data_IF_178459914087
#
_entry.id   IF_178459914087
#
_cell.length_a   1.000
_cell.length_b   1.000
_cell.length_c   1.000
_cell.angle_alpha   90.00
_cell.angle_beta   90.00
_cell.angle_gamma   90.00
#
_symmetry.space_group_name_H-M   'P 1'
#
loop_
_entity.id
_entity.type
_entity.pdbx_description
1 polymer ?
#
# COMPACT_ATOMS: atom_id res chain seq x y z
N UNK A 1 -25.20 -13.01 4.69
CA UNK A 1 -24.50 -12.17 3.43
C UNK A 1 -23.50 -10.41 4.77
N UNK A 2 -24.29 -10.52 5.78
CA UNK A 2 -23.80 -9.53 6.80
C UNK A 2 -22.06 -9.70 6.82
N UNK A 3 -21.45 -10.75 6.92
CA UNK A 3 -20.53 -11.44 7.41
C UNK A 3 -19.10 -10.71 6.25
N UNK A 4 -19.74 -10.51 5.04
CA UNK A 4 -18.60 -10.43 3.59
C UNK A 4 -18.44 -9.01 3.69
N UNK A 5 -19.15 -8.34 4.50
CA UNK A 5 -19.03 -6.77 4.37
C UNK A 5 -18.19 -6.24 5.48
N UNK A 6 -17.53 -7.33 6.29
CA UNK A 6 -16.68 -6.69 7.82
C UNK A 6 -15.14 -6.71 7.00
N UNK A 7 -14.50 -7.68 5.51
CA UNK A 7 -13.57 -8.05 5.12
C UNK A 7 -13.57 -7.11 3.45
N UNK A 8 -14.00 -6.14 3.34
CA UNK A 8 -13.68 -5.44 1.67
C UNK A 8 -12.73 -4.23 2.91
N UNK A 9 -11.11 -4.92 2.31
CA UNK A 9 -9.85 -4.33 2.52
C UNK A 9 -9.66 -2.91 3.16
N UNK A 10 -9.21 -2.97 4.49
CA UNK A 10 -8.72 -2.03 5.05
C UNK A 10 -7.73 -1.29 4.46
N UNK A 11 -7.32 -1.97 3.25
CA UNK A 11 -5.78 -1.15 2.18
C UNK A 11 -6.56 0.25 1.70
N UNK A 12 -7.93 0.33 1.41
CA UNK A 12 -8.78 1.01 0.92
C UNK A 12 -8.98 2.46 2.58
N UNK A 13 -8.89 1.27 3.47
CA UNK A 13 -9.02 2.13 4.58
C UNK A 13 -8.72 3.57 4.96
N UNK A 14 -8.96 4.41 6.16
CA UNK A 14 -8.90 5.87 6.70
C UNK A 14 -7.50 5.93 6.77
N UNK A 15 -6.78 4.96 7.11
CA UNK A 15 -5.45 4.50 7.80
C UNK A 15 -4.47 5.04 6.68
N UNK A 16 -4.42 4.22 5.48
CA UNK A 16 -3.16 4.60 4.55
C UNK A 16 -3.20 5.86 4.51
N UNK A 17 -4.60 6.38 4.21
CA UNK A 17 -4.57 8.57 3.33
C UNK A 17 -3.77 9.37 4.54
N UNK A 18 -3.99 8.64 6.41
CA UNK A 18 -3.30 9.23 7.24
C UNK A 18 -2.14 9.12 7.43
N UNK A 19 -1.68 7.72 6.57
CA UNK A 19 -0.03 8.23 6.87
C UNK A 19 0.67 9.52 6.21
N UNK A 20 0.03 9.52 5.07
CA UNK A 20 0.33 11.17 4.32
C UNK A 20 -0.44 12.72 4.95
N UNK A 21 -1.86 12.08 5.51
CA UNK A 21 -2.04 13.54 5.35
C UNK A 21 -2.14 13.63 6.77
N UNK A 22 -2.12 13.54 8.09
CA UNK A 22 -2.05 13.35 9.22
C UNK A 22 -0.58 13.29 9.66
N UNK A 23 -1.19 13.93 10.91
CA UNK A 23 0.48 14.29 11.92
C UNK A 23 0.75 14.28 13.15
N UNK A 24 2.01 13.95 13.90
CA UNK A 24 2.01 13.97 15.44
C UNK A 24 1.43 12.11 15.46
N UNK A 25 1.16 12.08 16.60
CA UNK A 25 0.31 10.89 17.25
C UNK A 25 -1.05 10.08 16.19
N UNK A 26 -1.69 11.14 15.53
CA UNK A 26 -2.59 9.80 14.75
C UNK A 26 -1.48 9.32 13.57
N UNK A 27 -0.41 10.19 12.72
CA UNK A 27 0.33 9.92 12.08
C UNK A 27 1.05 8.49 12.71
N UNK A 28 1.53 8.88 13.53
CA UNK A 28 1.98 7.53 14.52
C UNK A 28 1.38 6.18 14.28
N UNK A 29 0.23 6.33 14.67
CA UNK A 29 -0.87 5.37 15.16
C UNK A 29 -1.77 4.53 13.73
N UNK A 30 -1.58 5.70 12.58
CA UNK A 30 -1.70 5.30 11.23
C UNK A 30 -0.96 4.70 10.62
N UNK A 31 0.51 5.04 11.27
CA UNK A 31 1.63 3.69 10.49
C UNK A 31 1.69 2.72 10.98
N UNK A 32 1.52 2.31 12.15
CA UNK A 32 1.39 1.45 13.27
C UNK A 32 0.38 0.23 12.48
N UNK A 33 -0.72 0.94 12.17
CA UNK A 33 -1.98 0.02 12.12
C UNK A 33 -1.65 0.24 10.11
N UNK A 34 -1.13 0.54 9.56
CA UNK A 34 -0.71 0.29 8.14
C UNK A 34 0.45 -0.69 8.32
N UNK A 35 1.23 -1.11 9.01
CA UNK A 35 2.52 -1.60 8.79
C UNK A 35 1.45 -3.58 9.55
N UNK A 36 1.26 -3.04 10.48
CA UNK A 36 0.09 -4.04 10.72
C UNK A 36 -0.83 -5.06 9.61
N UNK A 37 -1.25 -4.27 8.95
CA UNK A 37 -2.19 -4.54 7.77
C UNK A 37 -1.07 -4.90 6.39
N UNK A 38 -0.27 -4.75 6.54
CA UNK A 38 1.18 -4.70 5.33
C UNK A 38 1.39 -6.71 6.17
N UNK A 39 1.75 -6.66 7.02
CA UNK A 39 1.86 -7.83 8.01
C UNK A 39 0.90 -8.66 7.80
N UNK A 40 -0.37 -8.58 7.80
CA UNK A 40 -1.27 -9.65 7.56
C UNK A 40 -1.13 -10.13 6.29
N UNK A 41 -1.31 -9.15 5.18
CA UNK A 41 -1.66 -9.63 4.14
C UNK A 41 -0.25 -10.22 3.19
N UNK A 42 0.72 -10.12 4.03
CA UNK A 42 2.09 -10.55 3.55
C UNK A 42 1.96 -11.71 4.25
N UNK A 43 1.41 -12.37 5.42
CA UNK A 43 1.13 -14.00 5.77
C UNK A 43 0.02 -14.38 5.04
N UNK A 44 -1.10 -13.80 4.23
CA UNK A 44 -1.65 -14.59 3.95
C UNK A 44 -1.33 -14.54 2.45
N UNK A 45 -0.71 -14.01 1.72
CA UNK A 45 0.30 -14.18 0.75
C UNK A 45 1.29 -15.66 0.95
N UNK A 46 1.98 -15.51 2.09
CA UNK A 46 2.41 -17.01 2.66
C UNK A 46 3.82 -17.43 1.31
N UNK A 47 3.60 -18.28 0.81
CA UNK A 47 4.77 -18.54 -0.20
C UNK A 47 4.01 -18.28 -1.67
N UNK A 48 2.72 -18.28 -2.01
CA UNK A 48 2.09 -17.97 -3.46
C UNK A 48 3.12 -17.31 -4.14
N UNK A 49 3.01 -17.40 -5.67
CA UNK A 49 3.64 -16.09 -6.33
C UNK A 49 2.66 -14.83 -6.60
N UNK A 50 1.65 -15.20 -6.12
CA UNK A 50 0.26 -14.63 -6.25
C UNK A 50 -0.72 -14.48 -5.10
N UNK A 51 -1.58 -13.24 -4.69
CA UNK A 51 -2.95 -13.90 -4.21
C UNK A 51 -3.86 -14.78 -4.84
N UNK A 52 -4.03 -14.36 -5.69
CA UNK A 52 -4.44 -15.83 -6.94
C UNK A 52 -3.52 -17.00 -7.04
N UNK A 53 -2.68 -17.68 -6.51
CA UNK A 53 -1.97 -18.46 -6.54
C UNK A 53 -0.81 -18.25 -7.61
N UNK A 54 -0.81 -18.86 -8.75
CA UNK A 54 -0.13 -18.98 -10.01
C UNK A 54 -0.45 -17.36 -10.75
N UNK A 55 -1.33 -17.14 -11.00
CA UNK A 55 -1.59 -16.04 -11.38
C UNK A 55 -2.46 -14.71 -10.54
N UNK A 56 -1.84 -13.69 -11.54
CA UNK A 56 -2.74 -12.47 -10.89
C UNK A 56 -4.28 -12.78 -10.33
N UNK A 57 -4.52 -12.55 -9.23
CA UNK A 57 -6.31 -12.74 -8.31
C UNK A 57 -6.44 -11.27 -8.49
N UNK A 58 -8.21 -11.97 -7.88
CA UNK A 58 -8.76 -10.80 -7.23
C UNK A 58 -8.15 -9.44 -6.11
N UNK A 59 -7.32 -10.30 -5.34
CA UNK A 59 -6.95 -9.19 -4.28
C UNK A 59 -5.81 -8.80 -4.92
N UNK A 60 -5.00 -9.52 -6.05
CA UNK A 60 -3.85 -8.86 -6.54
C UNK A 60 -4.13 -7.50 -7.06
N UNK A 61 -5.09 -7.24 -7.97
CA UNK A 61 -5.20 -6.61 -8.64
C UNK A 61 -6.23 -5.42 -8.25
N UNK A 62 -6.65 -5.57 -6.73
CA UNK A 62 -7.40 -4.96 -5.92
C UNK A 62 -6.08 -3.84 -5.05
N UNK A 63 -5.22 -4.75 -4.74
CA UNK A 63 -3.45 -4.63 -3.97
C UNK A 63 -2.37 -3.81 -4.67
N UNK A 64 -2.93 -4.16 -5.59
CA UNK A 64 -1.34 -4.00 -6.55
C UNK A 64 -1.10 -2.35 -7.06
N UNK A 65 -2.08 -1.44 -7.07
CA UNK A 65 -2.47 -0.21 -7.08
C UNK A 65 -1.42 0.79 -6.12
N UNK A 66 -1.76 0.16 -4.89
CA UNK A 66 -1.31 0.83 -3.73
C UNK A 66 0.94 0.81 -3.48
N UNK A 67 1.32 0.32 -4.40
CA UNK A 67 2.23 -0.14 -5.06
C UNK A 67 3.00 1.29 -5.44
N UNK A 68 2.10 2.16 -6.20
CA UNK A 68 2.70 2.94 -6.57
C UNK A 68 2.98 4.40 -5.39
N UNK A 69 2.00 4.20 -4.59
CA UNK A 69 2.11 4.99 -3.52
C UNK A 69 3.07 4.90 -2.13
N UNK A 70 4.07 3.16 -1.87
CA UNK A 70 4.74 3.12 -1.08
C UNK A 70 6.06 3.88 -0.64
N UNK A 71 6.86 4.45 -1.51
CA UNK A 71 7.46 5.63 -1.61
C UNK A 71 6.86 6.69 -0.76
N UNK A 72 5.89 7.09 -1.38
CA UNK A 72 5.07 8.20 -0.57
C UNK A 72 5.02 8.23 0.98
N UNK A 73 4.47 6.75 1.23
CA UNK A 73 4.43 6.61 2.90
C UNK A 73 5.78 6.22 3.33
N UNK A 74 6.29 5.20 2.81
CA UNK A 74 8.05 5.51 3.49
C UNK A 74 8.66 7.15 3.93
N UNK A 75 8.32 7.62 2.87
CA UNK A 75 8.74 9.51 2.80
C UNK A 75 8.15 10.18 3.94
N UNK A 76 7.00 10.06 3.94
CA UNK A 76 5.79 10.78 5.13
C UNK A 76 6.51 10.39 6.34
N UNK A 77 6.45 9.06 7.18
CA UNK A 77 7.07 8.68 8.03
C UNK A 77 8.38 7.83 8.37
N UNK A 78 9.42 8.11 7.43
CA UNK A 78 10.61 7.73 7.27
C UNK A 78 10.82 6.30 8.00
N UNK A 79 9.95 5.07 7.40
CA UNK A 79 10.38 3.71 7.34
C UNK A 79 10.39 3.06 6.04
N UNK A 80 10.45 1.33 5.99
CA UNK A 80 11.19 0.82 4.98
C UNK A 80 9.99 -0.18 4.99
N UNK A 81 9.00 -0.21 4.06
CA UNK A 81 7.97 -0.79 3.70
C UNK A 81 8.84 -3.01 3.56
N UNK A 82 10.19 -2.49 2.65
CA UNK A 82 10.46 -3.96 2.41
C UNK A 82 11.44 -4.61 3.78
N UNK A 83 11.50 -3.74 4.55
CA UNK A 83 12.32 -4.08 5.92
C UNK A 83 11.23 -5.00 6.75
N UNK A 84 10.10 -4.05 6.78
CA UNK A 84 8.95 -4.84 7.28
C UNK A 84 8.14 -6.20 6.84
N UNK A 85 7.92 -5.64 5.48
CA UNK A 85 7.37 -6.73 4.97
C UNK A 85 7.99 -7.45 3.31
N UNK A 86 9.00 -7.96 2.97
CA UNK A 86 9.78 -8.01 2.26
C UNK A 86 9.55 -9.18 1.48
N UNK A 87 8.53 -9.88 1.49
CA UNK A 87 7.70 -10.93 0.77
C UNK A 87 6.74 -10.11 -0.63
N UNK A 88 6.35 -9.27 0.72
CA UNK A 88 4.91 -8.27 -0.23
C UNK A 88 5.71 -7.49 -1.21
N UNK A 89 7.03 -6.99 -1.00
CA UNK A 89 7.68 -6.42 -1.67
C UNK A 89 8.05 -7.16 -3.14
N UNK A 90 8.69 -8.09 -2.69
CA UNK A 90 8.94 -9.08 -3.48
C UNK A 90 7.66 -9.58 -4.85
N UNK A 91 6.75 -9.94 -4.26
CA UNK A 91 5.44 -10.08 -4.77
C UNK A 91 5.08 -8.56 -5.70
N UNK A 92 5.05 -7.39 -5.10
CA UNK A 92 4.72 -6.17 -5.60
C UNK A 92 5.85 -5.81 -7.06
N UNK A 93 6.89 -6.17 -6.95
CA UNK A 93 7.94 -6.42 -8.09
C UNK A 93 7.41 -6.90 -8.76
N UNK A 94 7.17 -8.35 -8.44
CA UNK A 94 6.74 -9.53 -9.72
C UNK A 94 5.27 -9.08 -10.34
N UNK A 95 4.57 -8.42 -9.50
CA UNK A 95 3.33 -8.27 -10.45
C UNK A 95 3.81 -6.79 -11.39
N UNK A 96 4.83 -5.98 -11.41
CA UNK A 96 5.48 -5.38 -12.26
C UNK A 96 5.86 -5.33 -13.46
N UNK A 97 6.63 -6.49 -13.26
CA UNK A 97 6.87 -7.29 -14.37
C UNK A 97 6.05 -7.91 -15.80
N UNK A 98 4.18 -7.44 -15.88
CA UNK A 98 3.49 -8.23 -16.22
C UNK A 98 2.84 -6.17 -17.05
N UNK A 99 3.40 -6.55 -17.95
CA UNK A 99 2.50 -5.80 -19.07
C UNK A 99 1.28 -4.62 -18.73
N UNK A 100 0.40 -5.82 -18.22
CA UNK A 100 -0.80 -5.00 -17.77
C UNK A 100 -0.64 -4.16 -16.81
N UNK A 101 0.10 -4.61 -15.58
CA UNK A 101 0.11 -3.50 -14.73
C UNK A 101 1.37 -2.58 -14.61
N UNK A 102 2.24 -2.77 -15.04
CA UNK A 102 3.50 -1.68 -15.67
C UNK A 102 2.59 -0.21 -16.36
N UNK A 103 1.76 -0.54 -17.34
CA UNK A 103 1.76 0.24 -17.95
C UNK A 103 -0.09 0.97 -17.58
N UNK A 104 -0.21 0.47 -15.86
CA UNK A 104 -1.38 0.85 -15.63
C UNK A 104 -1.02 1.86 -13.98
N UNK A 105 0.18 1.37 -13.83
CA UNK A 105 0.56 1.77 -12.76
C UNK A 105 1.24 3.23 -12.93
N UNK A 106 1.07 4.43 -11.91
CA UNK A 106 1.83 5.69 -12.16
C UNK A 106 3.42 5.64 -11.52
N UNK A 107 4.32 6.03 -12.20
CA UNK A 107 5.63 5.98 -11.15
C UNK A 107 5.42 6.50 -10.09
N UNK A 108 6.43 5.89 -9.12
CA UNK A 108 6.17 6.31 -7.49
C UNK A 108 6.73 7.46 -6.87
N UNK A 109 8.00 8.17 -7.65
CA UNK A 109 8.12 9.52 -7.38
C UNK A 109 6.97 10.98 -7.81
N UNK A 110 6.16 10.10 -8.94
CA UNK A 110 5.30 11.39 -9.29
C UNK A 110 4.27 11.20 -8.60
N UNK A 111 4.16 10.09 -7.82
CA UNK A 111 2.69 10.25 -6.58
C UNK A 111 3.35 10.62 -5.41
N UNK A 112 4.48 10.40 -5.15
CA UNK A 112 5.43 11.39 -3.95
C UNK A 112 4.98 12.77 -4.23
N UNK A 113 5.49 12.93 -5.40
CA UNK A 113 5.25 14.58 -6.05
C UNK A 113 3.79 15.33 -5.87
N UNK A 114 2.50 14.18 -6.03
CA UNK A 114 1.56 14.81 -6.19
C UNK A 114 0.91 14.78 -4.69
N UNK A 115 1.44 13.76 -3.21
CA UNK A 115 1.13 13.90 -1.80
C UNK A 115 1.76 15.17 -1.19
N UNK A 116 2.90 15.74 -1.99
CA UNK A 116 3.41 16.67 -1.36
C UNK A 116 2.84 17.92 -1.87
N UNK A 117 1.82 17.96 -3.10
CA UNK A 117 0.98 19.06 -4.08
C UNK A 117 -0.17 19.14 -2.96
N UNK A 118 -0.49 17.79 -2.51
CA UNK A 118 -1.79 17.98 -1.96
C UNK A 118 -1.54 18.26 -0.67
N UNK A 119 -0.95 18.37 -0.08
CA UNK A 119 -0.18 18.57 1.48
C UNK A 119 -0.15 20.33 1.68
N UNK A 120 0.49 20.52 0.20
CA UNK A 120 0.54 22.42 0.13
C UNK A 120 -0.94 22.82 0.43
N UNK A 121 -1.67 21.88 -0.41
CA UNK A 121 -3.29 22.08 -1.20
C UNK A 121 -3.91 22.91 0.29
N UNK A 122 -3.82 21.19 0.78
CA UNK A 122 -4.79 21.40 2.54
C UNK A 122 -4.18 21.83 3.67
N UNK A 123 -2.95 22.63 3.27
CA UNK A 123 -2.31 23.00 5.22
C UNK A 123 -1.66 22.14 5.74
N UNK A 124 -1.40 20.98 5.26
CA UNK A 124 -0.75 19.68 5.71
C UNK A 124 1.02 19.96 6.09
N UNK A 125 1.40 20.79 6.66
CA UNK A 125 2.92 21.76 6.24
C UNK A 125 3.90 20.56 7.51
#
# INVERSE_FOLDING_TARGET
MDKLMVNEVQIYGLESGKVWAKKGEEQESAKKEFIECLKLLEGELGNQAYFGGENLGYVDVVLVPFYSWFYAYEKCENFSIETECPKLIAWAKRCMEKDSVSKSLPNQYKIYDFVLHLKEVFGIE
#
